data_IF_150595127228
#
_entry.id   IF_150595127228
#
_cell.length_a   1.000
_cell.length_b   1.000
_cell.length_c   1.000
_cell.angle_alpha   90.00
_cell.angle_beta   90.00
_cell.angle_gamma   90.00
#
_symmetry.space_group_name_H-M   'P 1'
#
loop_
_entity.id
_entity.type
_entity.pdbx_description
1 polymer ?
#
# COMPACT_ATOMS: atom_id res chain seq x y z
N UNK A 1 -12.76 -1.50 5.70
CA UNK A 1 -11.62 -2.40 6.50
C UNK A 1 -10.83 -1.84 7.05
N UNK A 2 -10.56 -2.40 8.16
CA UNK A 2 -9.91 -2.01 9.13
C UNK A 2 -8.99 -2.95 10.05
N UNK A 3 -7.47 -3.35 9.54
CA UNK A 3 -6.99 -4.19 9.60
C UNK A 3 -5.74 -4.05 11.24
N UNK A 4 -5.16 -2.60 11.28
CA UNK A 4 -4.21 -2.67 12.56
C UNK A 4 -5.58 -1.46 13.30
N UNK A 5 -6.74 -1.66 13.60
CA UNK A 5 -7.23 -0.61 14.35
C UNK A 5 -6.83 0.86 14.52
N UNK A 6 -6.19 1.55 13.60
CA UNK A 6 -5.22 2.93 12.99
C UNK A 6 -4.59 3.04 14.30
N UNK A 7 -3.77 2.12 14.65
CA UNK A 7 -2.65 1.91 15.61
C UNK A 7 -0.86 1.59 15.00
N UNK A 8 -0.28 2.74 15.26
CA UNK A 8 1.39 2.00 14.92
C UNK A 8 1.56 0.56 15.45
N UNK A 9 2.11 -0.47 15.33
CA UNK A 9 2.36 -1.92 15.92
C UNK A 9 3.63 -1.82 17.08
N UNK A 10 4.56 -0.15 16.56
CA UNK A 10 5.47 -0.17 17.72
C UNK A 10 5.79 0.27 18.86
N UNK A 11 4.89 1.55 18.80
CA UNK A 11 4.79 2.71 19.85
C UNK A 11 3.36 2.49 20.28
N UNK A 12 2.32 1.35 19.78
CA UNK A 12 1.26 1.21 19.92
C UNK A 12 -0.14 2.38 20.00
N UNK A 13 0.36 3.31 19.63
CA UNK A 13 -0.69 4.86 20.09
C UNK A 13 -1.63 4.76 18.32
N UNK A 14 -2.65 5.24 18.74
CA UNK A 14 -3.54 5.70 17.87
C UNK A 14 -3.41 6.77 17.04
N UNK A 15 -3.43 6.51 15.60
CA UNK A 15 -3.13 7.80 14.71
C UNK A 15 -4.38 7.85 13.60
N UNK A 16 -4.29 8.75 12.73
CA UNK A 16 -5.34 8.86 11.82
C UNK A 16 -5.22 7.82 11.29
N UNK A 17 -5.36 7.45 9.51
CA UNK A 17 -5.29 6.37 9.03
C UNK A 17 -4.27 6.97 7.58
N UNK A 18 -4.00 8.24 7.44
CA UNK A 18 -3.30 8.67 6.51
C UNK A 18 -1.94 9.02 6.93
N UNK A 19 -1.53 8.96 8.23
CA UNK A 19 -0.35 9.06 8.76
C UNK A 19 0.04 7.98 9.34
N UNK A 20 -0.66 6.03 9.09
CA UNK A 20 0.18 5.17 9.29
C UNK A 20 0.68 4.71 7.70
N UNK A 21 1.95 4.43 7.86
CA UNK A 21 2.72 4.03 6.48
C UNK A 21 2.67 2.12 7.08
N UNK A 22 2.53 1.61 5.48
CA UNK A 22 3.03 0.32 5.56
C UNK A 22 3.64 -0.45 5.33
N UNK A 23 4.71 -1.39 5.62
CA UNK A 23 6.52 -1.49 5.22
C UNK A 23 6.48 -3.26 4.97
N UNK A 24 7.22 -3.26 3.83
CA UNK A 24 7.30 -4.65 3.87
C UNK A 24 8.62 -5.07 4.41
N UNK A 25 8.97 -6.06 4.75
CA UNK A 25 10.07 -6.73 5.49
C UNK A 25 10.66 -7.75 4.40
N UNK A 26 11.94 -7.60 3.76
CA UNK A 26 12.46 -8.26 2.91
C UNK A 26 12.47 -8.59 1.39
N UNK A 27 12.84 -8.58 0.59
CA UNK A 27 12.62 -8.85 -1.07
C UNK A 27 12.19 -10.35 -0.87
N UNK A 28 10.54 -10.57 -1.24
CA UNK A 28 9.76 -10.96 -1.80
C UNK A 28 9.10 -11.08 -2.38
N UNK A 29 9.16 -11.90 -3.77
CA UNK A 29 8.05 -11.89 -5.12
C UNK A 29 6.39 -12.05 -4.58
N UNK A 30 6.20 -12.40 -2.92
CA UNK A 30 4.97 -12.71 -2.65
C UNK A 30 4.77 -12.12 -1.08
N UNK A 31 4.55 -11.12 -1.14
CA UNK A 31 4.37 -10.26 0.24
C UNK A 31 3.32 -11.09 1.04
N UNK A 32 3.18 -11.74 2.53
CA UNK A 32 2.45 -12.12 3.69
C UNK A 32 1.88 -11.69 4.71
N UNK A 33 1.57 -11.93 5.22
CA UNK A 33 0.80 -11.06 6.67
C UNK A 33 2.19 -10.78 7.69
N UNK A 34 3.05 -11.93 7.47
CA UNK A 34 4.40 -11.99 8.40
C UNK A 34 5.51 -11.02 8.06
N UNK A 35 5.18 -10.44 7.02
CA UNK A 35 6.09 -9.60 6.25
C UNK A 35 6.09 -8.29 5.85
N UNK A 36 5.06 -7.59 6.85
CA UNK A 36 4.20 -6.27 6.43
C UNK A 36 3.92 -5.78 8.41
N UNK A 37 4.37 -4.76 7.98
CA UNK A 37 4.74 -3.84 9.55
C UNK A 37 3.15 -2.66 8.98
N UNK A 38 2.89 -2.05 10.18
CA UNK A 38 1.98 -0.66 9.74
C UNK A 38 3.00 0.14 11.09
N UNK A 39 3.40 1.19 10.72
CA UNK A 39 4.30 1.78 11.12
C UNK A 39 3.79 3.43 11.51
N UNK A 40 3.72 4.78 12.34
CA UNK A 40 4.05 6.20 12.13
C UNK A 40 5.36 6.36 11.46
N UNK A 41 5.53 7.21 10.45
CA UNK A 41 6.56 7.89 10.07
C UNK A 41 8.00 7.66 11.10
N UNK A 42 7.42 8.35 12.27
CA UNK A 42 8.42 8.27 13.35
C UNK A 42 8.73 6.92 13.79
N UNK A 43 7.84 6.29 13.89
CA UNK A 43 8.86 5.18 14.72
C UNK A 43 9.19 4.36 13.20
N UNK A 44 8.94 4.36 12.10
CA UNK A 44 9.82 3.66 11.06
C UNK A 44 11.41 4.61 10.48
N UNK A 45 11.40 5.98 11.24
CA UNK A 45 12.35 6.08 10.76
C UNK A 45 13.17 6.15 11.64
N UNK A 46 12.97 5.90 12.83
CA UNK A 46 13.88 5.38 14.14
C UNK A 46 14.59 3.87 13.98
N UNK A 47 13.90 3.17 13.52
CA UNK A 47 14.10 1.66 13.21
C UNK A 47 14.92 1.25 12.12
N UNK A 48 14.59 2.44 11.44
CA UNK A 48 14.95 1.73 9.31
C UNK A 48 16.21 1.66 9.49
N UNK A 49 17.09 2.31 10.52
CA UNK A 49 18.57 2.46 10.31
C UNK A 49 19.03 1.39 11.16
N UNK A 50 18.64 0.88 12.17
CA UNK A 50 19.15 0.25 13.57
C UNK A 50 20.02 -0.99 12.76
N UNK A 51 20.92 -1.66 13.00
CA UNK A 51 21.31 -2.68 13.31
C UNK A 51 20.15 -4.00 13.23
N UNK A 52 19.74 -4.87 12.57
CA UNK A 52 19.20 -6.12 12.90
C UNK A 52 17.41 -5.45 13.17
N UNK A 53 17.27 -4.52 12.25
CA UNK A 53 15.78 -3.40 11.70
C UNK A 53 14.80 -4.61 11.70
N UNK A 54 15.22 -5.80 10.48
CA UNK A 54 14.19 -6.81 10.31
C UNK A 54 13.96 -7.56 11.39
N UNK A 55 14.86 -8.44 12.35
CA UNK A 55 14.52 -8.78 13.32
C UNK A 55 13.69 -8.40 14.61
N UNK A 56 13.86 -7.16 14.63
CA UNK A 56 13.03 -5.94 15.43
C UNK A 56 11.79 -5.86 14.81
N UNK A 57 11.48 -5.89 13.73
CA UNK A 57 9.82 -5.53 13.18
C UNK A 57 9.33 -7.31 13.27
N UNK A 58 9.96 -8.19 12.97
CA UNK A 58 9.63 -9.52 12.79
C UNK A 58 9.34 -10.15 14.42
N UNK A 59 9.77 -9.18 15.02
CA UNK A 59 9.18 -9.40 17.04
C UNK A 59 8.12 -8.56 17.31
N UNK A 60 8.18 -7.38 16.84
CA UNK A 60 6.71 -6.74 16.73
C UNK A 60 5.49 -7.24 15.89
N UNK A 61 5.80 -8.12 14.47
CA UNK A 61 4.52 -8.90 14.22
C UNK A 61 4.43 -9.91 14.76
N UNK A 62 5.30 -10.70 15.55
CA UNK A 62 5.06 -11.91 16.20
C UNK A 62 4.22 -11.46 17.48
N UNK A 63 3.84 -10.34 18.32
CA UNK A 63 3.19 -10.02 19.06
C UNK A 63 1.80 -9.71 18.21
N UNK A 64 1.37 -9.20 17.18
CA UNK A 64 -0.04 -9.14 16.43
C UNK A 64 -1.38 -10.19 17.24
N UNK A 65 -2.08 -10.01 17.79
CA UNK A 65 -3.44 -10.85 17.67
C UNK A 65 -3.49 -11.39 16.35
N UNK A 66 -4.08 -13.16 16.83
CA UNK A 66 -4.42 -13.41 15.16
C UNK A 66 -5.36 -13.49 14.13
N UNK A 67 -6.51 -12.42 14.99
CA UNK A 67 -7.28 -12.04 14.13
C UNK A 67 -6.92 -10.62 12.80
N UNK A 68 -6.19 -10.07 13.39
CA UNK A 68 -5.55 -8.90 12.74
C UNK A 68 -4.89 -9.73 11.59
N UNK A 69 -3.77 -10.67 11.86
CA UNK A 69 -2.64 -11.34 11.12
C UNK A 69 -4.34 -12.36 10.00
N UNK A 70 -5.18 -12.89 10.27
CA UNK A 70 -6.20 -13.13 9.93
C UNK A 70 -6.45 -12.17 8.36
N UNK A 71 -6.92 -10.77 9.47
CA UNK A 71 -7.46 -9.94 8.22
C UNK A 71 -6.30 -9.02 7.34
N UNK A 72 -4.94 -8.92 7.60
CA UNK A 72 -4.04 -9.08 6.87
C UNK A 72 -3.97 -9.84 5.83
N UNK A 73 -4.31 -11.26 5.92
CA UNK A 73 -3.90 -11.65 4.80
C UNK A 73 -4.93 -11.95 4.21
N UNK A 74 -6.19 -11.82 4.27
CA UNK A 74 -7.23 -11.58 3.42
C UNK A 74 -7.05 -10.27 2.68
N UNK A 75 -6.39 -9.25 2.98
CA UNK A 75 -6.39 -8.44 2.20
C UNK A 75 -5.28 -8.46 0.77
N UNK A 76 -4.26 -9.42 1.92
CA UNK A 76 -3.16 -9.52 0.97
C UNK A 76 -3.34 -10.57 -0.73
N UNK A 77 -4.23 -11.37 0.09
CA UNK A 77 -4.75 -12.15 -0.48
C UNK A 77 -5.96 -11.79 -1.46
N UNK A 78 -6.82 -10.65 -1.51
CA UNK A 78 -7.65 -10.66 -2.04
C UNK A 78 -7.24 -9.67 -3.58
N UNK A 79 -7.46 -10.62 -4.46
CA UNK A 79 -7.33 -10.13 -5.87
C UNK A 79 -8.16 -9.12 -6.55
N UNK A 80 -6.93 -7.73 -6.61
CA UNK A 80 -7.99 -6.88 -6.68
C UNK A 80 -8.57 -7.36 -8.05
N UNK A 81 -10.14 -6.95 -8.67
CA UNK A 81 -10.88 -6.91 -9.32
C UNK A 81 -10.37 -6.66 -10.69
N UNK A 82 -9.91 -7.03 -11.44
CA UNK A 82 -9.32 -6.41 -12.53
C UNK A 82 -10.15 -4.80 -12.81
N UNK A 83 -9.54 -3.81 -13.31
CA UNK A 83 -9.87 -2.69 -13.69
C UNK A 83 -10.95 -2.84 -15.03
N UNK A 84 -12.05 -2.61 -14.76
CA UNK A 84 -12.98 -2.79 -15.33
C UNK A 84 -13.34 -1.32 -15.49
N UNK A 85 -13.04 -0.26 -16.59
CA UNK A 85 -13.31 1.05 -16.47
C UNK A 85 -14.81 1.35 -17.31
N UNK A 86 -15.97 1.71 -16.48
CA UNK A 86 -17.49 1.81 -16.20
C UNK A 86 -18.17 2.54 -17.61
N UNK A 87 -17.29 2.62 -18.50
CA UNK A 87 -17.19 3.21 -20.05
C UNK A 87 -16.62 2.83 -21.26
N UNK A 88 -16.95 2.39 -22.20
CA UNK A 88 -16.47 2.21 -23.53
C UNK A 88 -16.28 3.56 -23.79
N UNK A 89 -14.36 3.54 -23.53
CA UNK A 89 -13.77 4.43 -24.07
C UNK A 89 -14.00 4.76 -25.88
N UNK A 90 -14.60 5.53 -25.67
CA UNK A 90 -14.92 5.89 -27.29
C UNK A 90 -14.00 7.06 -27.09
N UNK A 91 -12.48 6.62 -28.30
CA UNK A 91 -11.15 7.31 -27.83
C UNK A 91 -11.18 8.21 -28.90
N UNK A 92 -12.58 8.39 -30.19
CA UNK A 92 -12.91 9.30 -31.08
C UNK A 92 -13.13 10.37 -30.50
N UNK A 93 -14.46 10.45 -29.00
CA UNK A 93 -14.45 11.49 -28.21
C UNK A 93 -13.39 12.08 -27.46
N UNK A 94 -12.31 11.40 -26.95
CA UNK A 94 -11.00 11.45 -25.91
C UNK A 94 -9.81 12.59 -27.41
N UNK A 95 -9.67 11.99 -28.56
CA UNK A 95 -9.32 12.59 -29.72
C UNK A 95 -9.62 14.24 -30.05
N UNK A 96 -11.26 13.89 -30.09
CA UNK A 96 -11.51 15.36 -30.61
C UNK A 96 -11.23 16.28 -29.17
N UNK A 97 -11.83 16.39 -28.59
CA UNK A 97 -11.74 16.90 -27.00
C UNK A 97 -10.19 17.24 -26.90
N UNK A 98 -8.87 16.67 -27.15
CA UNK A 98 -7.45 16.74 -27.32
C UNK A 98 -7.01 17.87 -28.40
N UNK A 99 -8.19 17.30 -29.99
CA UNK A 99 -7.60 18.34 -31.29
C UNK A 99 -7.92 19.59 -30.89
N UNK A 100 -9.60 19.95 -30.25
CA UNK A 100 -10.11 21.07 -29.45
C UNK A 100 -8.97 21.79 -28.76
N UNK A 101 -9.00 21.40 -28.23
CA UNK A 101 -8.12 22.12 -26.82
C UNK A 101 -6.52 22.15 -26.94
N UNK A 102 -6.42 21.60 -28.35
CA UNK A 102 -4.80 21.57 -28.70
C UNK A 102 -3.74 20.85 -28.34
N UNK A 103 -4.64 20.38 -27.58
CA UNK A 103 -3.79 19.38 -26.22
C UNK A 103 -3.06 18.03 -27.35
N UNK A 104 -2.82 17.71 -28.40
CA UNK A 104 -2.43 16.66 -29.24
C UNK A 104 -0.93 16.26 -28.86
N UNK A 105 -0.26 17.18 -27.83
CA UNK A 105 1.34 16.69 -27.85
C UNK A 105 1.09 15.16 -26.64
N UNK A 106 -0.28 15.51 -26.10
CA UNK A 106 -0.21 14.05 -24.63
C UNK A 106 -0.48 12.93 -25.91
N UNK A 107 -0.75 12.73 -27.48
CA UNK A 107 -0.81 11.75 -27.95
C UNK A 107 0.73 11.22 -28.74
N UNK A 108 0.83 11.94 -28.85
CA UNK A 108 2.41 11.86 -29.87
C UNK A 108 4.06 11.13 -29.08
N UNK A 109 3.52 11.37 -27.69
CA UNK A 109 4.80 10.83 -26.73
C UNK A 109 4.66 9.09 -26.55
N UNK A 110 4.16 8.70 -27.85
CA UNK A 110 3.88 7.55 -27.61
C UNK A 110 4.87 6.48 -28.72
N UNK A 111 5.96 6.36 -28.79
CA UNK A 111 7.52 5.69 -29.16
C UNK A 111 8.16 5.66 -27.98
#
# INVERSE_FOLDING_TARGET
MRACANRCECCKREYPRYILEVHAIGESSRINERQVVVMCAQCWHSTKNLPGHSALLRSIIAERPPEIRAKIQRILVKKSAPYMPETEFDLAEVFAEAYDNNGMDLFLNGM
#
